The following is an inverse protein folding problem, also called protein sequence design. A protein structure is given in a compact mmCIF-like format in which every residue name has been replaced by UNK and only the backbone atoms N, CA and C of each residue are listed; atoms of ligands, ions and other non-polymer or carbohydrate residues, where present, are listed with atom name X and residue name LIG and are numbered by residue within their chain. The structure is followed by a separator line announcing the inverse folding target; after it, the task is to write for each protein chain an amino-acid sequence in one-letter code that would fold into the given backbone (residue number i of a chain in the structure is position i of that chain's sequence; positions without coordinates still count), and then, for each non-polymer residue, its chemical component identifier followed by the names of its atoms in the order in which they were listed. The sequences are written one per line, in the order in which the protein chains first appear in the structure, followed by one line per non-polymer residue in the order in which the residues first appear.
data_IF_869944789041
#
_entry.id   IF_869944789041
#
_cell.length_a   1.000
_cell.length_b   1.000
_cell.length_c   1.000
_cell.angle_alpha   90.00
_cell.angle_beta   90.00
_cell.angle_gamma   90.00
#
_symmetry.space_group_name_H-M   'P 1'
#
loop_
_entity.id
_entity.type
_entity.pdbx_description
1 polymer ?
#
# COMPACT_ATOMS: atom_id res chain seq x y z
N UNK A 1 6.28 -30.35 4.96
CA UNK A 1 7.22 -29.72 3.88
C UNK A 1 6.17 -28.50 4.08
N UNK A 2 6.54 -27.38 4.32
CA UNK A 2 6.01 -26.34 4.34
C UNK A 2 6.49 -25.95 2.89
N UNK A 3 4.87 -26.00 2.11
CA UNK A 3 4.99 -25.04 0.27
C UNK A 3 4.87 -23.85 0.83
N UNK A 4 6.44 -23.00 0.14
CA UNK A 4 6.90 -22.13 0.26
C UNK A 4 5.52 -20.92 -0.23
N UNK A 5 4.81 -20.35 0.54
CA UNK A 5 3.43 -19.99 -0.43
C UNK A 5 3.96 -17.68 -0.41
N UNK A 6 5.22 -17.38 0.12
CA UNK A 6 5.95 -16.48 -0.20
C UNK A 6 5.95 -16.28 -1.97
N UNK A 7 6.33 -17.21 -2.35
CA UNK A 7 6.52 -17.24 -4.15
C UNK A 7 5.27 -17.30 -4.76
N UNK A 8 4.24 -18.30 -4.54
CA UNK A 8 2.93 -17.99 -5.01
C UNK A 8 2.37 -16.82 -4.97
N UNK A 9 2.19 -15.81 -4.44
CA UNK A 9 2.22 -14.52 -4.14
C UNK A 9 2.90 -13.57 -5.17
N UNK A 10 4.45 -13.75 -5.05
CA UNK A 10 5.07 -12.45 -6.03
C UNK A 10 4.85 -12.36 -6.72
N UNK A 11 4.89 -11.34 -7.39
CA UNK A 11 4.20 -10.56 -8.54
C UNK A 11 5.89 -10.82 -9.39
N UNK A 12 5.46 -11.46 -10.57
CA UNK A 12 6.92 -10.99 -11.94
C UNK A 12 6.29 -10.40 -12.59
N UNK A 13 7.38 -9.82 -13.62
CA UNK A 13 7.59 -8.92 -14.91
C UNK A 13 6.15 -9.68 -15.80
N UNK A 14 5.67 -10.78 -15.46
CA UNK A 14 5.00 -11.52 -16.56
C UNK A 14 3.32 -11.52 -15.89
N UNK A 15 3.25 -11.19 -14.92
CA UNK A 15 2.37 -11.36 -14.08
C UNK A 15 0.99 -10.17 -14.37
N UNK A 16 -0.27 -11.03 -14.85
CA UNK A 16 -1.18 -9.95 -15.08
C UNK A 16 -2.03 -9.80 -14.39
N UNK A 17 -2.96 -8.93 -13.57
CA UNK A 17 -3.75 -9.14 -12.64
C UNK A 17 -5.39 -9.81 -13.35
N UNK A 18 -5.75 -9.45 -14.43
CA UNK A 18 -6.56 -10.05 -15.49
C UNK A 18 -7.40 -11.26 -15.02
N UNK A 19 -5.55 -12.16 -15.11
CA UNK A 19 -5.89 -13.38 -15.15
C UNK A 19 -5.60 -14.13 -13.75
N UNK A 20 -5.29 -13.24 -12.88
CA UNK A 20 -4.59 -13.52 -11.33
C UNK A 20 -6.05 -13.90 -10.45
N UNK A 21 -6.02 -14.99 -10.07
CA UNK A 21 -7.38 -15.32 -8.76
C UNK A 21 -7.19 -14.69 -7.99
N UNK A 22 -8.80 -13.90 -7.80
CA UNK A 22 -9.08 -12.92 -6.54
C UNK A 22 -9.28 -13.90 -5.19
N UNK A 23 -9.07 -14.95 -5.35
CA UNK A 23 -10.01 -16.07 -4.27
C UNK A 23 -8.54 -17.36 -4.11
N UNK A 24 -8.53 -17.50 -2.99
CA UNK A 24 -7.16 -18.51 -2.86
C UNK A 24 -7.32 -19.17 -1.66
N UNK A 25 -7.97 -20.91 -1.64
CA UNK A 25 -7.99 -21.52 -0.54
C UNK A 25 -7.04 -21.85 -0.19
N UNK A 26 -6.18 -21.76 1.00
CA UNK A 26 -5.38 -22.70 1.81
C UNK A 26 -5.97 -24.13 2.15
N UNK A 27 -5.23 -25.13 1.62
CA UNK A 27 -5.87 -26.67 2.34
C UNK A 27 -5.44 -26.91 3.84
N UNK A 28 -5.88 -25.70 4.43
CA UNK A 28 -5.79 -25.67 5.83
C UNK A 28 -6.85 -25.67 6.82
N UNK A 29 -7.30 -25.81 8.04
CA UNK A 29 -8.34 -25.33 8.04
C UNK A 29 -7.99 -24.16 9.35
N UNK A 30 -9.19 -23.46 9.57
CA UNK A 30 -9.08 -21.95 9.61
C UNK A 30 -8.52 -22.18 10.93
N UNK A 31 -8.60 -22.91 11.95
CA UNK A 31 -8.04 -22.98 13.14
C UNK A 31 -6.18 -22.98 13.00
N UNK A 32 -5.70 -23.83 12.11
CA UNK A 32 -4.38 -24.01 11.45
C UNK A 32 -3.74 -22.64 11.11
N UNK A 33 -4.86 -22.05 10.19
CA UNK A 33 -4.25 -20.86 9.75
C UNK A 33 -4.12 -19.45 10.96
N UNK A 34 -4.73 -19.84 11.72
CA UNK A 34 -5.10 -18.69 12.87
C UNK A 34 -3.91 -18.99 13.86
N UNK A 35 -2.87 -20.17 14.06
CA UNK A 35 -2.38 -20.52 14.92
C UNK A 35 -0.78 -20.51 13.93
N UNK A 36 -0.79 -20.73 13.03
CA UNK A 36 0.31 -20.31 12.19
C UNK A 36 0.43 -18.52 12.36
N UNK A 37 -0.73 -17.86 11.51
CA UNK A 37 -0.50 -16.80 12.01
C UNK A 37 0.17 -15.45 13.23
N UNK A 38 -0.64 -16.68 14.28
CA UNK A 38 -0.08 -15.71 15.62
C UNK A 38 1.33 -16.42 15.87
N UNK A 39 2.12 -17.62 14.75
CA UNK A 39 3.19 -17.76 15.29
C UNK A 39 4.25 -16.81 14.37
N UNK A 40 3.87 -16.10 13.27
CA UNK A 40 4.32 -15.76 12.71
C UNK A 40 4.35 -14.27 12.96
N UNK A 41 3.48 -13.71 13.60
CA UNK A 41 3.11 -12.10 13.73
C UNK A 41 4.33 -11.92 15.13
N UNK A 42 4.28 -13.14 16.03
CA UNK A 42 5.84 -13.55 17.02
C UNK A 42 7.15 -13.40 16.72
N UNK A 43 7.37 -13.82 15.65
CA UNK A 43 8.44 -14.11 14.81
C UNK A 43 8.94 -12.62 14.51
N UNK A 44 8.09 -11.57 13.96
CA UNK A 44 7.55 -10.45 12.98
C UNK A 44 8.30 -9.49 14.50
N UNK A 45 7.54 -9.78 15.54
CA UNK A 45 7.85 -8.72 16.49
C UNK A 45 9.50 -8.74 17.37
N UNK A 46 9.67 -10.02 17.17
CA UNK A 46 11.19 -10.61 17.23
C UNK A 46 12.51 -9.87 16.42
N UNK A 47 11.62 -10.03 14.85
CA UNK A 47 12.66 -9.27 13.57
C UNK A 47 13.00 -7.93 14.08
N UNK A 48 11.27 -7.11 14.40
CA UNK A 48 11.49 -5.47 14.53
C UNK A 48 12.61 -5.37 15.74
N UNK A 49 12.37 -6.01 16.89
CA UNK A 49 13.54 -5.71 18.10
C UNK A 49 14.57 -5.76 17.56
N UNK A 50 15.13 -6.56 16.46
CA UNK A 50 16.19 -6.96 15.75
C UNK A 50 17.08 -5.84 15.15
N UNK A 51 15.70 -5.30 14.11
CA UNK A 51 15.76 -3.73 13.31
C UNK A 51 16.13 -2.38 14.23
N UNK A 52 15.56 -2.84 15.29
CA UNK A 52 15.39 -1.58 16.10
C UNK A 52 16.98 -1.71 16.79
N UNK A 53 17.30 -2.88 17.11
CA UNK A 53 18.65 -2.75 18.16
C UNK A 53 20.02 -2.01 16.93
N UNK A 54 19.82 -2.95 15.75
CA UNK A 54 20.81 -2.51 14.75
C UNK A 54 20.86 -0.94 14.21
N UNK A 55 19.47 -0.33 13.62
CA UNK A 55 19.48 1.15 13.34
C UNK A 55 20.28 1.57 12.59
N UNK A 56 20.42 0.84 11.64
CA UNK A 56 21.23 0.72 9.78
C UNK A 56 20.23 0.92 8.98
N UNK A 57 19.04 0.02 9.20
CA UNK A 57 17.83 -0.41 7.87
C UNK A 57 16.45 0.38 8.88
N UNK A 58 15.90 0.61 7.96
CA UNK A 58 14.17 0.35 8.36
C UNK A 58 13.25 -0.50 7.16
N UNK A 59 11.93 -0.62 7.28
CA UNK A 59 11.34 -1.37 6.79
C UNK A 59 9.89 -0.44 5.96
N UNK A 60 10.01 -0.47 4.90
CA UNK A 60 8.79 0.09 4.38
C UNK A 60 7.58 -0.59 3.67
N UNK A 61 6.38 -0.78 4.34
CA UNK A 61 5.17 -2.00 3.71
C UNK A 61 4.42 -1.22 2.95
N UNK A 62 4.36 -0.49 1.93
CA UNK A 62 3.36 -0.23 0.71
C UNK A 62 2.52 -1.17 0.24
N UNK A 63 0.66 -0.96 1.05
CA UNK A 63 -0.47 -1.23 0.83
C UNK A 63 -1.32 -0.52 -0.41
N UNK A 64 -1.34 -1.37 -1.23
CA UNK A 64 -2.15 -0.43 -2.32
C UNK A 64 -3.21 -1.92 -2.67
N UNK A 65 -4.83 -1.41 -2.97
CA UNK A 65 -5.66 -1.90 -3.78
C UNK A 65 -6.73 -1.01 -3.58
N UNK A 66 -8.20 -2.08 -4.25
CA UNK A 66 -9.20 -1.30 -4.13
C UNK A 66 -9.85 -0.74 -2.94
N UNK A 67 -10.92 0.48 -2.79
CA UNK A 67 -11.49 0.36 -1.67
C UNK A 67 -12.46 -0.66 -1.90
N UNK A 68 -12.66 -1.07 0.09
CA UNK A 68 -12.83 -2.42 0.57
C UNK A 68 -11.84 -3.64 0.17
N UNK A 69 -10.85 -3.57 -0.36
CA UNK A 69 -9.74 -4.50 -0.45
C UNK A 69 -9.24 -5.15 1.13
N UNK A 70 -9.45 -4.26 1.81
CA UNK A 70 -8.92 -5.06 3.39
C UNK A 70 -7.82 -4.27 4.33
N UNK A 71 -7.42 -3.12 3.11
CA UNK A 71 -5.47 -2.98 4.23
C UNK A 71 -5.91 -2.52 5.52
N UNK A 72 -6.99 -1.94 5.69
CA UNK A 72 -6.86 -1.66 7.24
C UNK A 72 -6.84 -3.22 8.42
N UNK A 73 -7.74 -3.44 7.76
CA UNK A 73 -7.75 -5.09 8.56
C UNK A 73 -6.60 -6.02 8.48
N UNK A 74 -5.88 -5.42 7.10
CA UNK A 74 -4.46 -6.21 7.41
C UNK A 74 -3.53 -5.24 8.64
N UNK A 75 -3.47 -4.42 7.89
CA UNK A 75 -2.36 -3.35 8.77
C UNK A 75 -2.99 -4.09 10.41
N UNK A 76 -4.19 -4.06 10.70
CA UNK A 76 -4.07 -4.49 12.10
C UNK A 76 -3.75 -5.80 12.43
N UNK A 77 -4.39 -6.47 11.71
CA UNK A 77 -3.84 -8.66 11.81
C UNK A 77 -2.04 -8.51 12.16
N UNK A 78 -1.46 -7.66 11.29
CA UNK A 78 -0.11 -8.29 10.73
C UNK A 78 0.48 -7.31 11.99
N UNK A 79 0.46 -6.41 12.40
CA UNK A 79 1.17 -5.63 13.07
C UNK A 79 0.75 -5.55 14.75
N UNK A 80 0.01 -6.05 14.88
CA UNK A 80 -1.12 -6.49 16.14
C UNK A 80 0.35 -6.85 17.29
N UNK A 81 0.96 -7.61 16.91
CA UNK A 81 2.13 -8.23 18.31
C UNK A 81 3.27 -7.05 18.57
N UNK A 82 3.36 -6.24 17.04
CA UNK A 82 4.66 -5.59 17.33
C UNK A 82 4.58 -4.28 18.08
N UNK A 83 6.09 -4.04 18.80
CA UNK A 83 5.88 -2.75 19.62
C UNK A 83 5.27 -1.56 18.71
N UNK A 84 4.76 -0.67 19.14
CA UNK A 84 4.27 0.82 18.70
C UNK A 84 4.91 1.53 18.64
N UNK A 85 6.19 1.60 19.20
CA UNK A 85 7.34 2.58 19.16
C UNK A 85 7.84 2.64 17.76
N UNK A 86 8.04 0.87 17.22
CA UNK A 86 8.90 0.79 16.00
C UNK A 86 7.97 0.76 14.83
N UNK A 87 6.57 1.01 14.93
CA UNK A 87 5.84 0.98 13.73
C UNK A 87 5.04 2.48 13.56
N UNK A 88 4.73 3.16 12.52
CA UNK A 88 4.38 4.34 12.26
C UNK A 88 3.32 4.14 10.66
N UNK A 89 2.00 4.30 11.05
CA UNK A 89 0.96 3.95 9.64
C UNK A 89 0.75 5.79 9.13
N UNK A 90 0.93 5.42 8.17
CA UNK A 90 0.16 6.62 6.89
C UNK A 90 -0.66 6.01 6.28
N UNK A 91 -1.92 6.92 6.51
CA UNK A 91 -2.88 6.70 5.82
C UNK A 91 -2.82 8.15 4.41
N UNK A 92 -2.59 8.06 3.73
CA UNK A 92 -2.55 8.76 2.19
C UNK A 92 -3.73 8.78 1.81
N UNK A 93 -4.85 9.83 1.64
CA UNK A 93 -5.63 10.70 1.21
C UNK A 93 -5.41 11.61 0.04
N UNK A 94 -6.55 12.05 -0.20
CA UNK A 94 -6.41 13.35 -1.16
C UNK A 94 -5.65 14.27 -0.62
N UNK A 95 -4.76 14.88 -1.57
CA UNK A 95 -3.70 15.71 -0.87
C UNK A 95 -4.65 17.17 -0.94
N UNK A 96 -3.93 17.69 0.72
CA UNK A 96 -3.87 18.96 1.06
C UNK A 96 -3.55 19.62 -0.20
N UNK A 97 -4.11 21.38 0.07
CA UNK A 97 -3.62 22.24 -0.61
C UNK A 97 -2.31 22.65 -0.38
N UNK A 98 -1.72 22.59 1.04
CA UNK A 98 -0.27 22.37 1.51
C UNK A 98 0.63 21.37 0.56
N UNK A 99 0.04 20.35 0.75
CA UNK A 99 0.48 19.24 -0.50
C UNK A 99 0.97 19.49 -1.53
N UNK A 100 -0.25 19.95 -2.35
CA UNK A 100 -0.22 20.25 -3.75
C UNK A 100 1.00 21.61 -3.79
N UNK A 101 0.86 22.27 -2.82
CA UNK A 101 2.20 23.22 -3.23
C UNK A 101 3.73 22.73 -3.07
N UNK A 102 3.91 21.51 -2.93
CA UNK A 102 5.06 20.59 -3.04
C UNK A 102 5.17 19.47 -4.57
N UNK A 103 6.13 18.91 -4.70
CA UNK A 103 5.85 17.68 -5.71
C UNK A 103 5.54 16.63 -4.74
N UNK A 104 4.78 15.77 -5.88
CA UNK A 104 3.63 14.77 -5.55
C UNK A 104 4.44 13.65 -4.33
N UNK A 105 5.89 13.79 -4.65
CA UNK A 105 6.54 12.77 -3.75
C UNK A 105 6.93 13.23 -2.22
N UNK A 106 6.83 14.30 -2.51
CA UNK A 106 7.56 15.19 -1.08
C UNK A 106 6.41 14.99 0.06
N UNK A 107 5.21 14.36 0.05
CA UNK A 107 4.64 13.61 1.32
C UNK A 107 4.63 12.61 1.85
N UNK A 108 5.20 11.70 0.92
CA UNK A 108 5.71 10.68 0.50
C UNK A 108 7.19 10.23 1.52
N UNK A 109 7.87 11.43 1.08
CA UNK A 109 9.70 11.41 1.34
C UNK A 109 9.25 11.78 2.76
N UNK A 110 8.98 12.76 3.41
CA UNK A 110 8.54 12.90 5.13
C UNK A 110 8.00 12.20 5.88
N UNK A 111 7.36 11.26 5.42
CA UNK A 111 6.89 10.20 5.70
C UNK A 111 7.53 8.50 5.76
N UNK A 112 8.84 8.79 5.35
CA UNK A 112 9.70 7.54 5.48
C UNK A 112 10.15 7.45 6.87
N UNK A 113 9.94 5.67 7.00
CA UNK A 113 10.41 5.36 8.42
C UNK A 113 11.80 5.78 8.83
N UNK A 114 12.01 6.09 10.00
CA UNK A 114 13.85 6.44 10.71
C UNK A 114 14.36 4.34 10.70
N UNK A 115 15.26 4.86 11.00
CA UNK A 115 16.13 3.50 10.73
C UNK A 115 15.82 2.74 12.07
N UNK A 116 15.65 1.78 11.99
CA UNK A 116 15.40 0.85 12.96
C UNK A 116 13.83 0.69 12.96
N UNK A 117 13.18 1.70 12.22
CA UNK A 117 11.88 1.81 12.40
C UNK A 117 11.18 0.77 11.32
N UNK A 118 9.54 0.39 11.24
CA UNK A 118 8.85 -0.01 10.23
C UNK A 118 7.73 0.87 10.02
N UNK A 119 7.69 1.86 8.69
CA UNK A 119 7.02 2.78 8.25
C UNK A 119 5.70 1.84 7.16
N UNK A 120 4.49 1.72 7.57
CA UNK A 120 3.25 1.78 6.72
C UNK A 120 2.63 2.51 6.17
N UNK A 121 2.65 2.74 4.53
CA UNK A 121 1.91 3.41 3.71
C UNK A 121 0.47 2.36 3.37
N UNK A 122 -0.60 3.21 3.88
CA UNK A 122 -2.02 3.11 3.84
C UNK A 122 -2.53 3.41 2.37
N UNK A 123 -2.23 3.29 1.58
CA UNK A 123 -2.26 3.85 -0.20
C UNK A 123 -0.92 4.76 -0.05
N UNK A 124 -0.44 4.29 -1.46
CA UNK A 124 1.00 4.62 -1.38
C UNK A 124 1.31 6.20 -2.53
N UNK A 125 2.44 6.42 -2.79
CA UNK A 125 2.66 7.25 -3.60
C UNK A 125 2.50 6.39 -5.76
N UNK A 126 1.94 4.97 -5.34
CA UNK A 126 0.81 4.92 -6.52
C UNK A 126 -0.24 5.39 -6.91
N UNK A 127 -0.63 5.90 -5.70
CA UNK A 127 -2.07 6.90 -6.09
C UNK A 127 -2.02 7.93 -7.28
N UNK A 128 -0.47 8.34 -7.27
CA UNK A 128 -0.47 9.09 -8.64
C UNK A 128 -0.31 8.61 -9.96
N UNK A 129 -0.19 7.27 -10.08
CA UNK A 129 -0.55 6.32 -11.21
C UNK A 129 -1.49 5.95 -11.40
N UNK A 130 -2.34 5.79 -10.48
CA UNK A 130 -3.38 5.29 -10.67
C UNK A 130 -4.61 5.34 -10.14
N UNK A 131 -4.81 6.12 -9.15
CA UNK A 131 -6.05 7.33 -9.25
C UNK A 131 -6.33 8.71 -10.18
N UNK A 132 -5.03 9.21 -10.26
CA UNK A 132 -4.77 9.88 -11.02
C UNK A 132 -4.94 9.66 -12.76
N UNK A 133 -4.59 8.23 -13.14
CA UNK A 133 -5.29 7.84 -14.35
C UNK A 133 -6.34 7.90 -14.61
N UNK A 134 -7.37 7.21 -13.93
CA UNK A 134 -8.73 6.99 -13.54
C UNK A 134 -8.97 8.62 -13.94
N UNK A 135 -8.59 9.88 -12.96
CA UNK A 135 -8.74 10.96 -12.55
C UNK A 135 -8.11 11.84 -12.84
N UNK A 136 -7.75 12.14 -14.33
CA UNK A 136 -6.75 12.73 -14.65
C UNK A 136 -6.85 14.49 -14.29
N UNK A 137 -7.62 15.22 -14.00
CA UNK A 137 -8.17 16.57 -13.44
C UNK A 137 -6.76 16.42 -11.74
N UNK A 138 -6.91 15.15 -11.23
CA UNK A 138 -6.33 15.46 -10.38
C UNK A 138 -5.12 15.78 -10.32
N UNK A 139 -4.17 15.68 -11.89
CA UNK A 139 -3.03 16.09 -12.13
C UNK A 139 -3.24 17.35 -12.44
N UNK A 140 -4.31 18.40 -12.43
CA UNK A 140 -3.77 19.52 -12.84
C UNK A 140 -3.97 20.52 -11.99
N UNK A 141 -4.46 20.02 -10.67
CA UNK A 141 -4.56 20.31 -8.73
C UNK A 141 -2.88 20.54 -8.40
N UNK A 142 -1.86 19.82 -9.33
CA UNK A 142 -0.54 19.88 -9.11
C UNK A 142 0.39 21.06 -9.54
N UNK A 143 -0.50 21.99 -10.61
CA UNK A 143 -0.64 22.97 -11.20
C UNK A 143 1.25 22.45 -11.85
N UNK A 144 1.20 21.72 -12.94
CA UNK A 144 2.82 21.14 -13.30
C UNK A 144 3.42 22.31 -14.54
N UNK A 145 4.32 22.52 -14.46
CA UNK A 145 4.58 23.25 -15.59
C UNK A 145 4.90 22.77 -17.11
N UNK A 146 4.01 23.46 -18.27
CA UNK A 146 3.38 22.59 -19.32
C UNK A 146 2.11 21.65 -18.94
N UNK A 147 1.74 21.29 -18.06
CA UNK A 147 0.37 20.55 -17.73
C UNK A 147 -0.52 21.79 -17.28
N UNK A 148 -1.52 22.34 -18.40
CA UNK A 148 -2.88 22.97 -18.49
C UNK A 148 -3.97 22.44 -18.97
N UNK A 149 -4.47 20.93 -19.56
CA UNK A 149 -5.08 20.32 -19.82
C UNK A 149 -5.41 19.04 -19.68
N UNK A 150 -5.99 18.07 -20.09
CA UNK A 150 -6.03 16.73 -19.51
C UNK A 150 -5.41 16.66 -20.53
N UNK A 151 -5.58 17.51 -22.17
CA UNK A 151 -4.45 17.20 -23.45
C UNK A 151 -3.73 17.10 -23.48
N UNK A 152 -2.75 17.69 -22.08
CA UNK A 152 -1.26 17.48 -21.97
C UNK A 152 -0.46 16.17 -21.32
N UNK A 153 -1.39 15.77 -20.82
CA UNK A 153 -1.41 14.38 -20.07
C UNK A 153 -1.21 13.11 -20.87
N UNK A 154 0.11 12.99 -21.53
CA UNK A 154 -0.18 11.84 -22.55
C UNK A 154 0.53 10.96 -22.03
N UNK A 155 0.56 9.94 -22.82
CA UNK A 155 1.36 8.74 -21.98
C UNK A 155 3.05 8.98 -21.68
N UNK A 156 3.56 9.45 -22.71
CA UNK A 156 4.94 10.31 -22.45
C UNK A 156 4.85 10.97 -21.18
N UNK A 157 3.79 11.30 -20.46
CA UNK A 157 3.35 12.25 -18.70
C UNK A 157 3.46 10.77 -17.76
N UNK A 158 2.99 9.28 -18.29
CA UNK A 158 2.96 8.54 -17.22
C UNK A 158 4.24 7.77 -17.30
N UNK A 159 4.87 7.35 -18.62
CA UNK A 159 6.31 6.77 -18.55
C UNK A 159 7.36 7.05 -17.46
N UNK A 160 7.13 8.95 -17.89
CA UNK A 160 7.72 9.44 -17.03
C UNK A 160 8.18 9.81 -15.78
N UNK A 161 6.32 9.68 -15.26
CA UNK A 161 5.87 9.14 -13.96
C UNK A 161 6.40 7.34 -13.49
N UNK A 162 6.19 6.81 -13.81
CA UNK A 162 6.69 5.69 -13.79
C UNK A 162 8.28 5.43 -13.33
N UNK A 163 9.25 6.22 -14.38
CA UNK A 163 10.74 6.48 -13.85
C UNK A 163 10.99 6.50 -12.57
N UNK A 164 10.08 8.39 -12.62
CA UNK A 164 10.43 8.99 -11.34
C UNK A 164 9.75 8.02 -10.39
N UNK A 165 8.56 7.52 -9.92
CA UNK A 165 8.48 6.48 -9.01
C UNK A 165 9.73 5.22 -8.82
N UNK A 166 10.16 4.70 -9.62
CA UNK A 166 11.45 3.63 -9.70
C UNK A 166 12.63 4.42 -9.34
N UNK A 167 13.09 5.89 -9.30
CA UNK A 167 14.05 6.17 -8.94
C UNK A 167 13.95 6.51 -7.80
N UNK A 168 13.10 7.16 -7.50
CA UNK A 168 12.65 7.31 -5.74
C UNK A 168 13.02 5.80 -4.93
N UNK A 169 12.07 5.16 -5.44
CA UNK A 169 12.17 3.98 -5.07
C UNK A 169 13.57 3.07 -4.96
N UNK A 170 14.24 3.18 -6.31
CA UNK A 170 15.93 3.09 -6.14
C UNK A 170 16.90 3.53 -4.92
N UNK A 171 16.53 5.16 -4.81
CA UNK A 171 17.73 6.22 -4.24
C UNK A 171 17.06 5.52 -2.59
N UNK A 172 15.67 5.23 -2.29
CA UNK A 172 15.72 5.04 -0.46
C UNK A 172 16.03 3.67 -0.26
N UNK A 173 15.85 2.79 -1.36
CA UNK A 173 16.37 1.35 -1.00
C UNK A 173 18.09 1.76 -0.60
N UNK A 174 18.58 1.84 -1.81
CA UNK A 174 19.95 1.89 -1.50
C UNK A 174 20.84 3.39 -0.39
N UNK A 175 19.70 3.79 0.10
CA UNK A 175 20.06 4.26 1.62
C UNK A 175 19.34 3.21 2.87
N UNK A 176 18.89 2.00 2.90
CA UNK A 176 18.70 1.33 3.51
C UNK A 176 17.61 1.35 4.05
N UNK A 177 16.32 1.59 3.68
CA UNK A 177 14.57 1.20 3.27
C UNK A 177 14.61 -0.22 2.75
N UNK A 178 14.31 -0.92 2.84
CA UNK A 178 14.28 -2.28 2.53
C UNK A 178 12.33 -2.15 2.29
N UNK A 179 11.85 -2.17 0.86
CA UNK A 179 10.79 -2.08 1.01
C UNK A 179 9.75 -3.13 0.11
N UNK A 180 8.99 -3.07 0.95
CA UNK A 180 7.66 -4.52 0.27
C UNK A 180 6.61 -3.71 -0.10
N UNK A 181 6.16 -4.32 -0.86
CA UNK A 181 4.88 -3.73 -1.70
C UNK A 181 3.53 -5.34 -2.45
N UNK A 182 2.56 -4.71 -1.50
CA UNK A 182 1.52 -5.44 -1.14
C UNK A 182 0.44 -5.15 -2.33
N UNK A 183 -0.36 -5.68 -3.18
CA UNK A 183 -1.54 -5.28 -3.88
C UNK A 183 -2.52 -6.19 -3.31
N UNK A 184 -3.38 -5.53 -2.67
CA UNK A 184 -4.90 -6.12 -2.06
C UNK A 184 -5.83 -6.68 -3.63
N UNK A 185 -5.74 -7.29 -4.20
CA UNK A 185 -7.00 -8.01 -5.26
C UNK A 185 -7.90 -8.79 -4.95
N UNK A 186 -8.72 -8.15 -4.91
CA UNK A 186 -10.33 -8.61 -4.75
C UNK A 186 -10.98 -7.92 -6.45
N UNK A 187 -11.75 -9.42 -6.32
CA UNK A 187 -12.84 -9.37 -7.27
C UNK A 187 -13.99 -7.84 -7.51
N UNK A 188 -14.42 -7.55 -8.43
CA UNK A 188 -15.87 -6.43 -8.10
C UNK A 188 -17.15 -6.96 -7.43
N UNK A 189 -17.34 -8.52 -7.63
CA UNK A 189 -18.48 -8.96 -6.79
C UNK A 189 -18.40 -8.61 -5.61
N UNK A 190 -16.84 -9.00 -4.63
CA UNK A 190 -16.36 -9.21 -3.50
C UNK A 190 -16.11 -7.63 -2.84
N UNK A 191 -15.83 -6.49 -3.95
CA UNK A 191 -16.43 -5.09 -3.49
C UNK A 191 -17.19 -4.85 -3.28
N UNK A 192 -18.07 -4.76 -4.23
CA UNK A 192 -19.76 -4.69 -3.79
C UNK A 192 -20.49 -4.94 -3.01
N UNK A 193 -20.06 -6.23 -2.48
CA UNK A 193 -21.14 -6.95 -1.05
C UNK A 193 -19.76 -6.15 -0.01
N UNK A 194 -18.62 -6.03 -0.24
CA UNK A 194 -18.43 -5.20 1.04
C UNK A 194 -19.01 -3.57 1.04
N UNK A 195 -18.95 -3.16 -0.50
CA UNK A 195 -19.24 -1.95 0.17
C UNK A 195 -20.90 -1.62 0.45
N UNK A 196 -22.12 -2.70 -0.03
CA UNK A 196 -23.41 -2.65 0.79
C UNK A 196 -23.15 -2.93 2.09
N UNK A 197 -22.42 -3.71 2.45
CA UNK A 197 -22.05 -3.79 4.38
C UNK A 197 -21.99 -2.81 4.54
N UNK A 198 -20.79 -2.26 4.40
CA UNK A 198 -20.96 -0.72 4.98
C UNK A 198 -21.56 0.22 5.11
N UNK A 199 -22.66 0.15 4.33
CA UNK A 199 -24.09 0.83 3.95
C UNK A 199 -25.20 0.41 5.43
N UNK A 200 -25.47 -0.56 5.31
CA UNK A 200 -25.94 -1.82 6.23
C UNK A 200 -25.17 -1.52 7.65
N UNK A 201 -24.22 -1.60 7.90
CA UNK A 201 -23.92 -1.42 9.26
C UNK A 201 -23.61 -0.31 10.07
N UNK A 202 -24.21 0.29 10.85
CA UNK A 202 -24.26 1.46 11.24
C UNK A 202 -22.66 1.92 12.02
N UNK A 203 -21.90 1.12 12.27
CA UNK A 203 -20.55 1.21 12.87
C UNK A 203 -19.47 2.01 11.55
N UNK A 204 -19.96 0.97 10.29
CA UNK A 204 -18.99 1.34 9.10
C UNK A 204 -19.52 2.89 8.11
N UNK A 205 -20.66 3.27 8.72
CA UNK A 205 -21.26 4.52 7.66
C UNK A 205 -20.38 5.47 8.11
N UNK A 206 -19.52 5.83 8.68
CA UNK A 206 -18.65 7.34 8.82
C UNK A 206 -17.49 6.75 7.94
N UNK A 207 -17.51 5.56 7.43
CA UNK A 207 -16.33 5.55 5.94
C UNK A 207 -16.61 5.86 4.93
N UNK A 208 -18.18 6.03 4.69
CA UNK A 208 -18.82 6.34 3.09
C UNK A 208 -18.25 7.06 2.80
N UNK A 209 -17.66 7.62 1.85
CA UNK A 209 -17.48 8.40 0.89
C UNK A 209 -18.40 8.83 -0.50
N UNK A 210 -19.04 9.25 -0.92
CA UNK A 210 -19.48 9.79 -2.68
C UNK A 210 -19.04 9.10 -3.39
N UNK A 211 -17.58 9.82 -3.55
CA UNK A 211 -16.25 9.72 -4.33
C UNK A 211 -15.69 7.99 -3.99
N UNK A 212 -16.40 7.29 -3.37
CA UNK A 212 -15.90 5.92 -3.29
C UNK A 212 -16.31 4.99 -4.73
#
# INVERSE_FOLDING_TARGET
MKEDLSQKFMATENTQLCSTETIFSLPYSEKKIEKELEKLRKELAKLQDTIYAHDKYSVLVCLQGMDTSGKDSLIREVFKDMNARGVVVHSFKTPTSFELGHDYLWRHYIALPERGKFGVFNRTHYENVLVTRVHPNYILNENLPGINSEADITDAFWEKRFDQINQFEKHITENGIIIFKFFLHISKETQRERLLRRLEEKKHQWKFSPAD
#
